data_IF_141963069728
#
_entry.id   IF_141963069728
#
_cell.length_a   1.000
_cell.length_b   1.000
_cell.length_c   1.000
_cell.angle_alpha   90.00
_cell.angle_beta   90.00
_cell.angle_gamma   90.00
#
_symmetry.space_group_name_H-M   'P 1'
#
loop_
_entity.id
_entity.type
_entity.pdbx_description
1 polymer ?
#
# COMPACT_ATOMS: atom_id res chain seq x y z
N UNK A 1 -0.13 -9.49 -3.87
CA UNK A 1 0.56 -8.77 -4.12
C UNK A 1 -0.85 -7.68 -2.87
N UNK A 2 0.41 -6.90 -2.49
CA UNK A 2 -0.25 -5.16 -2.30
C UNK A 2 0.86 -4.11 -2.59
N UNK A 3 -0.34 -3.37 -2.91
CA UNK A 3 0.51 -2.01 -3.69
C UNK A 3 0.79 -0.48 -2.67
N UNK A 4 2.22 -0.53 -2.82
CA UNK A 4 2.05 0.54 -1.94
C UNK A 4 2.05 2.46 -2.94
N UNK A 5 0.98 2.98 -2.20
CA UNK A 5 0.07 2.76 -1.58
C UNK A 5 -0.99 3.38 -1.89
N UNK A 6 -2.00 3.29 -0.80
CA UNK A 6 -3.16 3.51 -1.36
C UNK A 6 -3.50 4.97 -1.59
N UNK A 7 -2.74 5.76 -0.88
CA UNK A 7 -3.02 7.88 -0.38
C UNK A 7 -1.69 7.79 -0.92
N UNK A 8 -1.57 8.99 -1.44
CA UNK A 8 -0.31 9.88 -1.18
C UNK A 8 0.26 10.07 0.16
N UNK A 9 1.13 9.96 0.79
CA UNK A 9 1.62 9.87 1.98
C UNK A 9 3.12 10.84 2.55
N UNK A 10 3.74 11.22 3.38
CA UNK A 10 4.92 12.01 4.12
C UNK A 10 5.74 10.75 3.67
N UNK A 11 6.66 11.03 3.06
CA UNK A 11 8.13 10.28 2.73
C UNK A 11 9.33 10.62 3.28
N UNK A 12 9.32 10.62 4.33
CA UNK A 12 10.73 10.61 5.25
C UNK A 12 11.11 11.70 5.06
N UNK A 13 12.78 11.72 4.37
CA UNK A 13 13.65 12.95 4.93
C UNK A 13 13.13 13.84 2.59
N UNK A 14 12.41 13.14 2.03
CA UNK A 14 11.55 13.99 0.98
C UNK A 14 10.26 14.72 1.51
N UNK A 15 9.76 14.44 2.82
CA UNK A 15 8.27 15.20 3.04
C UNK A 15 7.21 14.88 2.06
N UNK A 16 6.16 15.65 1.88
CA UNK A 16 5.67 15.37 1.06
C UNK A 16 5.52 15.63 -0.58
N UNK A 17 6.91 15.50 -0.95
CA UNK A 17 7.10 15.63 -2.23
C UNK A 17 6.72 14.55 -3.34
N UNK A 18 6.65 13.02 -2.70
CA UNK A 18 6.90 11.97 -3.44
C UNK A 18 5.54 11.62 -3.39
N UNK A 19 4.85 10.91 -4.73
CA UNK A 19 3.26 11.10 -4.50
C UNK A 19 3.38 9.34 -5.06
N UNK A 20 2.93 8.68 -4.04
CA UNK A 20 2.87 6.99 -4.67
C UNK A 20 1.73 6.61 -4.58
N UNK A 21 0.87 7.41 -4.39
CA UNK A 21 -0.62 7.51 -3.96
C UNK A 21 -1.42 6.73 -5.25
N UNK A 22 -2.30 5.92 -5.00
CA UNK A 22 -3.20 5.48 -5.85
C UNK A 22 -4.27 6.82 -6.17
N UNK A 23 -4.77 7.05 -5.07
CA UNK A 23 -5.01 8.30 -4.66
C UNK A 23 -4.13 9.63 -4.26
N UNK A 24 -4.83 10.48 -5.22
CA UNK A 24 -3.68 11.87 -4.47
C UNK A 24 -5.03 12.42 -3.70
N UNK A 25 -4.00 13.20 -2.71
CA UNK A 25 -4.83 13.81 -1.46
C UNK A 25 -4.45 15.47 -1.61
N UNK A 26 -5.18 16.70 -1.51
CA UNK A 26 -4.87 17.89 -1.15
C UNK A 26 -5.11 18.15 0.24
N UNK A 27 -3.71 18.01 0.44
CA UNK A 27 -3.29 18.54 2.19
C UNK A 27 -4.07 19.60 2.71
N UNK A 28 -4.71 20.57 2.14
CA UNK A 28 -5.16 21.82 2.90
C UNK A 28 -6.69 21.28 3.33
N UNK A 29 -7.25 20.42 2.76
CA UNK A 29 -8.77 19.95 2.36
C UNK A 29 -9.05 18.76 2.88
N UNK A 30 -8.08 17.92 2.25
CA UNK A 30 -8.43 15.99 2.67
C UNK A 30 -8.93 15.66 2.00
N UNK A 31 -9.01 16.90 0.59
CA UNK A 31 -9.70 16.00 -0.27
C UNK A 31 -8.89 14.71 -1.01
N UNK A 32 -9.72 13.55 -1.47
CA UNK A 32 -8.91 12.49 -2.20
C UNK A 32 -9.60 12.34 -3.68
N UNK A 33 -8.33 12.16 -4.29
CA UNK A 33 -9.23 12.05 -5.70
C UNK A 33 -8.11 10.66 -6.64
N UNK A 34 -9.59 9.97 -7.27
CA UNK A 34 -8.55 8.77 -7.85
C UNK A 34 -7.72 9.34 -8.50
N UNK A 35 -6.19 8.11 -8.79
CA UNK A 35 -5.50 8.71 -10.25
C UNK A 35 -5.81 7.67 -11.42
N UNK A 36 -5.68 7.94 -12.71
CA UNK A 36 -5.78 6.69 -13.63
C UNK A 36 -5.46 5.62 -12.47
N UNK A 37 -3.92 5.51 -12.42
CA UNK A 37 -3.75 3.60 -11.78
C UNK A 37 -4.45 3.25 -11.09
N UNK A 38 -5.51 4.22 -10.17
CA UNK A 38 -6.50 3.64 -9.73
C UNK A 38 -7.57 2.48 -9.86
N UNK A 39 -8.06 3.58 -11.18
CA UNK A 39 -9.29 2.86 -11.94
C UNK A 39 -8.22 2.09 -13.21
N UNK A 40 -7.18 1.89 -13.16
CA UNK A 40 -7.14 0.64 -13.89
C UNK A 40 -6.32 -0.48 -12.72
N UNK A 41 -5.99 -0.16 -11.42
CA UNK A 41 -5.73 -1.89 -10.97
C UNK A 41 -7.14 -2.17 -10.47
N UNK A 42 -8.43 -1.38 -10.43
CA UNK A 42 -9.48 -1.80 -9.91
C UNK A 42 -10.12 -2.56 -11.48
N UNK A 43 -9.90 -2.19 -12.85
CA UNK A 43 -9.98 -2.89 -13.68
C UNK A 43 -9.37 -4.55 -13.36
N UNK A 44 -7.94 -4.30 -13.47
CA UNK A 44 -6.94 -5.55 -13.19
C UNK A 44 -7.79 -6.71 -12.63
N UNK A 45 -8.23 -6.48 -11.32
CA UNK A 45 -8.98 -7.24 -9.81
C UNK A 45 -10.29 -7.41 -10.32
N UNK A 46 -11.28 -6.77 -10.92
CA UNK A 46 -11.91 -6.95 -11.74
C UNK A 46 -11.68 -8.53 -12.56
N UNK A 47 -10.98 -8.05 -13.07
CA UNK A 47 -10.49 -9.39 -14.63
C UNK A 47 -10.20 -10.54 -13.67
N UNK A 48 -8.93 -10.37 -12.96
CA UNK A 48 -8.44 -11.55 -11.96
C UNK A 48 -9.82 -12.19 -11.17
N UNK A 49 -10.82 -11.11 -10.37
CA UNK A 49 -11.84 -12.01 -10.14
C UNK A 49 -12.97 -13.06 -10.95
N UNK A 50 -13.15 -12.13 -12.23
CA UNK A 50 -13.99 -12.89 -13.10
C UNK A 50 -13.03 -14.09 -13.39
N UNK A 51 -11.54 -14.73 -13.80
CA UNK A 51 -11.01 -15.47 -13.92
C UNK A 51 -10.80 -16.38 -13.03
N UNK A 52 -10.96 -16.32 -11.56
CA UNK A 52 -11.06 -16.91 -10.28
C UNK A 52 -12.24 -17.94 -10.04
N UNK A 53 -13.53 -17.10 -10.96
CA UNK A 53 -14.94 -17.17 -10.80
C UNK A 53 -15.32 -18.07 -12.31
N UNK A 54 -14.41 -18.41 -13.30
CA UNK A 54 -14.75 -19.43 -14.54
C UNK A 54 -14.75 -20.71 -13.84
N UNK A 55 -15.50 -21.31 -14.19
CA UNK A 55 -15.80 -22.75 -14.33
C UNK A 55 -14.83 -23.35 -14.75
N UNK A 56 -13.97 -24.49 -13.71
CA UNK A 56 -12.92 -25.50 -13.91
C UNK A 56 -13.73 -25.99 -14.89
N UNK A 57 -13.16 -25.93 -16.30
CA UNK A 57 -13.20 -27.10 -17.49
C UNK A 57 -12.87 -28.47 -17.08
N UNK A 58 -13.36 -29.52 -16.92
CA UNK A 58 -13.03 -30.64 -16.54
C UNK A 58 -12.18 -31.02 -17.52
N UNK A 59 -10.93 -31.30 -17.02
CA UNK A 59 -9.21 -31.36 -17.34
C UNK A 59 -9.68 -32.47 -19.12
N UNK A 60 -8.67 -32.19 -20.53
CA UNK A 60 -9.52 -33.29 -21.60
C UNK A 60 -9.08 -34.53 -20.63
N UNK A 61 -9.89 -35.39 -21.14
CA UNK A 61 -9.86 -37.09 -20.64
C UNK A 61 -8.14 -37.47 -21.21
N UNK A 62 -7.39 -37.39 -20.85
CA UNK A 62 -6.55 -37.67 -21.48
C UNK A 62 -6.79 -39.11 -21.78
N UNK A 63 -5.79 -39.48 -23.19
CA UNK A 63 -6.20 -40.96 -24.14
C UNK A 63 -5.11 -41.77 -23.08
N UNK A 64 -6.29 -42.65 -22.84
CA UNK A 64 -5.31 -43.69 -21.92
C UNK A 64 -4.25 -44.10 -22.52
N UNK A 65 -2.80 -43.75 -21.77
CA UNK A 65 -1.48 -44.29 -22.26
C UNK A 65 -1.42 -45.74 -22.79
N UNK A 66 -1.75 -46.40 -24.27
CA UNK A 66 -1.63 -47.63 -24.24
C UNK A 66 0.16 -48.38 -23.72
N UNK A 67 -0.48 -48.90 -22.93
CA UNK A 67 0.71 -50.08 -22.18
C UNK A 67 1.27 -50.02 -23.16
N UNK A 68 2.94 -50.07 -22.99
CA UNK A 68 3.42 -50.65 -24.43
C UNK A 68 3.74 -52.15 -24.11
N UNK A 69 3.46 -52.72 -24.88
CA UNK A 69 3.12 -54.04 -24.99
C UNK A 69 5.09 -54.67 -24.76
N UNK A 70 5.05 -55.48 -23.68
CA UNK A 70 6.18 -56.13 -23.28
C UNK A 70 7.00 -56.85 -24.27
N UNK A 71 7.94 -56.12 -25.13
CA UNK A 71 8.59 -57.26 -25.60
C UNK A 71 9.80 -57.78 -24.65
N UNK A 72 9.81 -58.70 -24.62
CA UNK A 72 11.19 -59.49 -24.32
C UNK A 72 11.96 -58.30 -24.23
N UNK A 73 12.65 -58.26 -23.01
CA UNK A 73 14.11 -57.24 -23.45
C UNK A 73 15.28 -58.34 -23.20
N UNK A 74 15.90 -58.59 -24.36
CA UNK A 74 17.31 -58.78 -24.52
C UNK A 74 18.64 -58.06 -23.40
N UNK A 75 18.74 -59.00 -22.65
CA UNK A 75 19.81 -57.81 -22.02
C UNK A 75 21.06 -57.29 -22.70
N UNK A 76 21.46 -55.92 -22.97
CA UNK A 76 23.24 -55.80 -23.63
C UNK A 76 22.83 -55.09 -22.56
N UNK A 77 24.28 -55.31 -21.30
CA UNK A 77 24.55 -54.39 -20.45
C UNK A 77 25.78 -53.90 -21.36
N UNK A 78 25.69 -52.18 -21.53
CA UNK A 78 26.86 -51.75 -21.81
C UNK A 78 26.98 -50.46 -20.48
N UNK A 79 28.31 -50.04 -20.80
CA UNK A 79 28.40 -49.78 -19.32
C UNK A 79 29.07 -48.01 -19.22
N UNK A 80 28.82 -48.03 -18.10
CA UNK A 80 28.99 -46.51 -17.00
C UNK A 80 29.69 -45.41 -18.08
N UNK A 81 28.88 -44.32 -18.02
CA UNK A 81 30.02 -43.08 -18.43
C UNK A 81 28.69 -41.93 -17.53
N UNK A 82 29.88 -41.72 -16.16
CA UNK A 82 29.38 -40.56 -14.93
C UNK A 82 29.68 -39.26 -16.34
N UNK A 83 28.70 -38.45 -16.32
CA UNK A 83 28.95 -37.13 -17.10
C UNK A 83 29.13 -36.07 -15.94
N UNK A 84 30.54 -35.65 -15.52
CA UNK A 84 30.78 -34.67 -14.45
C UNK A 84 29.64 -33.82 -14.84
N UNK A 85 29.31 -33.23 -13.62
CA UNK A 85 27.93 -31.71 -13.01
C UNK A 85 28.83 -30.66 -12.68
N UNK A 86 28.38 -29.86 -14.44
CA UNK A 86 29.59 -28.45 -14.18
C UNK A 86 28.44 -27.83 -13.09
N UNK A 87 29.81 -27.25 -12.21
CA UNK A 87 29.44 -26.55 -11.13
C UNK A 87 29.28 -24.86 -11.72
N UNK A 88 28.25 -24.88 -12.18
CA UNK A 88 27.70 -23.67 -12.29
C UNK A 88 28.73 -22.52 -11.29
N UNK A 89 30.15 -21.61 -11.13
CA UNK A 89 30.14 -20.60 -10.56
C UNK A 89 29.26 -19.44 -10.32
N UNK A 90 28.99 -19.55 -9.11
CA UNK A 90 28.31 -18.35 -8.44
C UNK A 90 29.37 -16.84 -9.03
N UNK A 91 28.95 -15.69 -9.82
CA UNK A 91 29.48 -14.83 -9.80
C UNK A 91 28.87 -14.10 -8.16
N UNK A 92 30.56 -13.77 -7.66
CA UNK A 92 30.20 -13.01 -5.85
C UNK A 92 29.85 -11.64 -6.29
N UNK A 93 29.34 -11.76 -5.13
CA UNK A 93 28.45 -10.27 -5.30
C UNK A 93 28.96 -8.86 -4.62
N UNK A 94 29.26 -7.81 -5.36
CA UNK A 94 30.16 -6.62 -4.94
C UNK A 94 29.46 -6.23 -3.34
N UNK A 95 30.73 -5.65 -2.41
CA UNK A 95 29.87 -5.25 -1.21
C UNK A 95 29.54 -3.57 -1.48
N UNK A 96 28.23 -3.72 -1.37
CA UNK A 96 27.46 -2.23 -1.32
C UNK A 96 28.67 -1.52 -0.97
N UNK A 97 28.09 0.13 -1.57
CA UNK A 97 29.25 1.06 -0.79
C UNK A 97 28.30 1.44 0.39
N UNK A 98 29.09 1.90 1.43
CA UNK A 98 28.59 2.49 2.50
C UNK A 98 28.16 3.95 2.12
N UNK A 99 26.67 4.16 2.84
CA UNK A 99 26.29 5.51 3.12
C UNK A 99 27.07 5.98 3.46
N UNK A 100 27.07 8.11 2.83
CA UNK A 100 27.79 8.72 3.45
C UNK A 100 27.22 9.20 4.87
N UNK A 101 28.21 9.59 5.50
CA UNK A 101 27.87 10.39 7.13
C UNK A 101 26.79 11.78 7.06
N UNK A 102 25.78 11.43 7.97
CA UNK A 102 24.76 12.46 7.80
C UNK A 102 25.77 13.61 8.22
N UNK A 103 25.45 15.00 7.61
CA UNK A 103 25.95 16.57 8.07
C UNK A 103 25.46 16.75 9.54
N UNK A 104 26.42 16.91 10.28
CA UNK A 104 25.74 17.29 11.55
C UNK A 104 25.04 18.52 11.74
N UNK A 105 23.95 18.20 12.13
CA UNK A 105 22.85 19.51 12.03
C UNK A 105 23.57 20.77 12.94
N UNK A 106 23.76 21.86 12.28
CA UNK A 106 24.24 22.75 13.43
C UNK A 106 23.20 23.57 14.81
N UNK A 107 23.75 23.05 15.99
CA UNK A 107 22.90 23.56 16.73
C UNK A 107 22.99 25.28 16.94
N UNK A 108 21.62 25.31 16.70
CA UNK A 108 20.83 26.89 17.02
C UNK A 108 21.18 27.61 18.28
N UNK A 109 21.59 28.31 18.56
CA UNK A 109 21.91 28.99 19.99
C UNK A 109 21.07 29.80 20.96
N UNK A 110 20.75 29.02 22.12
CA UNK A 110 19.53 29.27 23.10
C UNK A 110 19.47 30.66 23.02
N UNK A 111 17.40 30.84 22.37
CA UNK A 111 16.95 32.10 22.63
C UNK A 111 16.97 32.94 23.92
N UNK A 112 17.53 34.19 23.83
CA UNK A 112 17.57 34.91 25.01
C UNK A 112 16.05 35.18 25.11
N UNK A 113 15.55 34.89 26.24
CA UNK A 113 14.36 35.63 26.59
C UNK A 113 13.96 37.09 26.83
N UNK A 114 13.52 37.50 25.55
CA UNK A 114 13.13 39.46 25.52
C UNK A 114 12.33 39.61 26.48
N UNK A 115 12.87 40.87 26.73
CA UNK A 115 11.79 41.67 27.51
C UNK A 115 10.41 41.86 27.64
N UNK A 116 9.65 41.41 28.50
CA UNK A 116 7.84 41.70 28.34
C UNK A 116 8.34 42.95 28.67
N UNK A 117 7.67 44.43 27.68
CA UNK A 117 6.52 45.12 27.32
C UNK A 117 5.25 45.18 28.16
N UNK A 118 4.98 45.14 29.12
CA UNK A 118 3.44 45.30 29.37
C UNK A 118 2.88 46.16 28.73
N UNK A 119 1.45 46.33 27.82
CA UNK A 119 1.15 46.98 27.29
C UNK A 119 -0.65 46.82 27.72
N UNK A 120 -1.05 47.52 28.90
CA UNK A 120 -2.35 47.68 29.57
C UNK A 120 -3.55 47.63 28.40
N UNK A 121 -3.91 46.84 27.56
CA UNK A 121 -4.84 46.85 26.85
C UNK A 121 -5.68 46.74 27.69
N UNK A 122 -7.04 47.54 27.70
CA UNK A 122 -8.29 46.85 28.42
C UNK A 122 -9.07 46.22 27.37
N UNK A 123 -9.62 45.24 27.32
CA UNK A 123 -10.41 44.08 26.31
C UNK A 123 -11.63 43.66 26.89
N UNK A 124 -12.17 44.75 26.17
CA UNK A 124 -13.70 44.65 26.37
C UNK A 124 -14.85 43.57 25.61
N UNK A 125 -14.99 42.44 26.31
CA UNK A 125 -15.80 41.36 25.64
C UNK A 125 -16.76 41.89 24.86
N UNK A 126 -17.22 41.15 23.75
CA UNK A 126 -18.41 41.31 23.21
C UNK A 126 -20.07 40.67 24.05
N UNK A 127 -21.04 41.66 23.84
CA UNK A 127 -22.04 41.11 24.37
C UNK A 127 -23.19 40.16 23.77
N UNK A 128 -22.93 38.82 24.20
CA UNK A 128 -23.83 37.56 23.65
C UNK A 128 -25.07 38.23 23.57
N UNK A 129 -25.86 37.92 22.50
CA UNK A 129 -27.25 38.04 21.97
C UNK A 129 -27.57 36.79 23.12
N UNK A 130 -28.69 37.14 23.59
CA UNK A 130 -30.17 36.24 24.13
C UNK A 130 -30.51 34.89 23.20
N UNK A 131 -30.46 33.81 23.55
CA UNK A 131 -30.66 32.77 23.38
C UNK A 131 -32.16 32.34 23.73
N UNK A 132 -32.90 32.58 22.63
CA UNK A 132 -34.54 32.25 22.89
C UNK A 132 -35.18 30.94 23.08
N UNK A 133 -35.22 30.39 23.77
CA UNK A 133 -35.43 29.25 24.63
C UNK A 133 -36.79 28.33 23.82
N UNK A 134 -36.58 28.17 22.49
CA UNK A 134 -37.45 27.36 21.79
C UNK A 134 -38.47 26.01 22.67
N UNK A 135 -38.88 26.45 23.39
CA UNK A 135 -39.92 25.07 24.00
C UNK A 135 -40.65 23.95 22.89
N UNK A 136 -39.42 23.33 22.30
CA UNK A 136 -40.04 21.86 21.49
C UNK A 136 -40.80 20.89 22.51
N UNK A 137 -42.03 21.25 22.35
CA UNK A 137 -43.38 20.28 22.99
C UNK A 137 -43.25 18.88 22.09
N UNK A 138 -43.31 18.02 22.59
CA UNK A 138 -42.87 16.78 22.28
C UNK A 138 -44.16 16.05 22.23
N UNK A 139 -45.11 16.07 21.56
CA UNK A 139 -46.61 15.48 21.71
C UNK A 139 -46.50 13.79 21.28
N UNK A 140 -46.53 12.98 22.53
CA UNK A 140 -47.16 11.88 22.17
C UNK A 140 -48.09 11.56 21.48
N UNK A 141 -47.58 10.24 20.52
CA UNK A 141 -48.74 9.73 20.26
C UNK A 141 -49.01 8.26 20.63
N UNK A 142 -49.28 8.01 21.28
CA UNK A 142 -49.51 6.65 21.56
C UNK A 142 -50.54 5.77 20.73
N UNK A 143 -50.78 5.56 19.74
CA UNK A 143 -52.03 4.76 19.21
C UNK A 143 -51.85 2.82 19.47
N UNK A 144 -52.64 3.09 20.19
CA UNK A 144 -53.30 1.22 20.04
C UNK A 144 -54.16 0.48 19.36
N UNK A 145 -54.49 -0.35 18.95
CA UNK A 145 -54.87 -1.34 17.99
C UNK A 145 -53.81 -1.92 16.96
#
# INVERSE_FOLDING_TARGET
>A
YMHWSFLDNFEWDKGFWPRFGLFAVDYKTYKRTPRPSALWFARVLQQQKKQAERPIEPLPSVPARKKPSAKPATAQAQATSSSPRSARSTPAVPPKPTPPTPPQTPQMPPSTPGSAARSSGVITPPRRPAVASRSRSRSHNNREE
#
